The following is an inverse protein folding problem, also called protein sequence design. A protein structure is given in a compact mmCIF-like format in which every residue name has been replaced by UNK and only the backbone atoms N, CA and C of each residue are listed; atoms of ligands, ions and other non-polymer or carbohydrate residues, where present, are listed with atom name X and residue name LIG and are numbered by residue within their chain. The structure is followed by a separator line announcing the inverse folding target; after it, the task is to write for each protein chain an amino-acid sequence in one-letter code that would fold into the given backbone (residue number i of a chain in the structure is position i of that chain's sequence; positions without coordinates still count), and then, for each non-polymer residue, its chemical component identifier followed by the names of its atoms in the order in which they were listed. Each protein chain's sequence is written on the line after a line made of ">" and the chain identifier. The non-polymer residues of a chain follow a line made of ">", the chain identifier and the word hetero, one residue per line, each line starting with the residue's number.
data_IF_168642748902
#
_entry.id   IF_168642748902
#
_cell.length_a   1.000
_cell.length_b   1.000
_cell.length_c   1.000
_cell.angle_alpha   90.00
_cell.angle_beta   90.00
_cell.angle_gamma   90.00
#
_symmetry.space_group_name_H-M   'P 1'
#
loop_
_entity.id
_entity.type
_entity.pdbx_description
1 polymer ?
#
# COMPACT_ATOMS: atom_id res chain seq x y z
N UNK A 1 3.21 15.58 -6.81
CA UNK A 1 2.86 14.65 -5.41
C UNK A 1 3.52 13.77 -5.51
N UNK A 2 4.36 13.30 -4.40
CA UNK A 2 5.51 12.50 -3.98
C UNK A 2 4.88 10.61 -4.04
N UNK A 3 5.72 9.70 -4.78
CA UNK A 3 5.48 8.63 -5.37
C UNK A 3 5.29 7.91 -3.84
N UNK A 4 5.99 7.82 -2.88
CA UNK A 4 5.82 7.66 -1.58
C UNK A 4 4.51 7.66 -1.13
N UNK A 5 3.75 9.19 -1.25
CA UNK A 5 2.67 8.93 -0.48
C UNK A 5 1.42 8.81 -1.34
N UNK A 6 1.71 8.90 -2.56
CA UNK A 6 0.58 8.52 -3.65
C UNK A 6 0.44 6.64 -3.32
N UNK A 7 1.48 5.92 -3.32
CA UNK A 7 1.35 4.72 -2.48
C UNK A 7 0.64 4.50 -1.65
N UNK A 8 0.99 5.44 -0.43
CA UNK A 8 0.05 4.93 0.66
C UNK A 8 -1.00 5.36 0.66
N UNK A 9 -1.75 6.13 0.26
CA UNK A 9 -2.94 6.58 -0.51
C UNK A 9 -3.91 5.56 -1.63
N UNK A 10 -3.38 5.53 -2.42
CA UNK A 10 -3.82 4.35 -3.18
C UNK A 10 -4.05 2.95 -2.59
N UNK A 11 -3.14 2.19 -1.64
CA UNK A 11 -3.27 1.03 -0.92
C UNK A 11 -4.40 1.05 0.63
N UNK A 12 -4.41 2.74 0.96
CA UNK A 12 -5.33 3.19 1.87
C UNK A 12 -7.03 2.98 1.01
N UNK A 13 -7.08 3.73 0.10
CA UNK A 13 -8.57 3.76 -0.39
C UNK A 13 -8.68 2.42 -0.68
N UNK A 14 -8.00 1.57 -1.60
CA UNK A 14 -8.17 0.49 -2.18
C UNK A 14 -8.47 -0.30 -0.62
N UNK A 15 -7.83 -0.80 0.69
CA UNK A 15 -7.99 -1.89 1.56
C UNK A 15 -9.38 -0.97 2.56
N UNK A 16 -9.84 0.35 2.14
CA UNK A 16 -11.35 0.64 3.03
C UNK A 16 -12.21 0.60 2.12
N UNK A 17 -12.30 0.48 0.28
CA UNK A 17 -12.98 -0.05 -0.42
C UNK A 17 -12.96 -1.44 -0.35
N UNK A 18 -12.41 -2.26 -0.28
CA UNK A 18 -12.21 -3.78 -0.44
C UNK A 18 -12.27 -4.49 0.71
N UNK A 19 -11.96 -3.62 2.06
CA UNK A 19 -12.49 -4.28 2.97
C UNK A 19 -11.58 -5.75 3.31
N UNK A 20 -10.62 -6.26 2.69
CA UNK A 20 -10.04 -7.40 3.05
C UNK A 20 -9.59 -7.73 4.95
N UNK A 21 -10.10 -8.72 4.70
CA UNK A 21 -10.69 -9.56 6.51
C UNK A 21 -9.19 -10.14 7.07
N UNK A 22 -7.94 -9.90 6.33
CA UNK A 22 -7.25 -9.99 6.62
C UNK A 22 -5.62 -10.14 6.57
N UNK A 23 -4.62 -10.35 6.35
CA UNK A 23 -3.55 -9.63 5.77
C UNK A 23 -3.04 -11.10 4.74
N UNK A 24 -3.49 -12.10 4.99
CA UNK A 24 -3.60 -13.26 3.64
C UNK A 24 -4.36 -12.70 2.99
N UNK A 25 -5.35 -12.24 2.94
CA UNK A 25 -6.58 -12.66 2.04
C UNK A 25 -6.10 -10.98 1.36
N UNK A 26 -5.47 -9.68 1.60
CA UNK A 26 -5.23 -8.85 1.29
C UNK A 26 -3.99 -9.21 0.34
N UNK A 27 -2.96 -9.74 0.71
CA UNK A 27 -1.97 -10.60 0.03
C UNK A 27 -2.38 -11.33 -1.19
N UNK A 28 -3.62 -12.20 -0.70
CA UNK A 28 -3.92 -12.73 -2.29
C UNK A 28 -4.64 -12.30 -3.25
N UNK A 29 -5.47 -11.01 -2.88
CA UNK A 29 -5.50 -10.44 -3.40
C UNK A 29 -5.01 -9.16 -4.68
N UNK A 30 -4.09 -9.03 -3.95
CA UNK A 30 -2.90 -8.23 -4.30
C UNK A 30 -1.48 -9.08 -5.09
N UNK A 31 -1.70 -9.99 -4.81
CA UNK A 31 -0.59 -11.23 -5.28
C UNK A 31 0.05 -10.71 -7.17
N UNK A 32 -0.61 -10.50 -7.53
CA UNK A 32 -0.28 -10.07 -8.63
C UNK A 32 0.84 -9.17 -9.17
N UNK A 33 0.45 -7.66 -7.87
CA UNK A 33 1.20 -6.41 -7.94
C UNK A 33 2.04 -5.81 -6.87
N UNK A 34 1.69 -7.00 -5.58
CA UNK A 34 2.37 -6.68 -4.41
C UNK A 34 3.52 -7.41 -4.14
N UNK A 35 4.65 -7.12 -3.56
CA UNK A 35 5.94 -7.79 -3.82
C UNK A 35 5.78 -7.76 -2.03
N UNK A 36 6.52 -8.92 -1.54
CA UNK A 36 6.81 -9.26 0.10
C UNK A 36 7.42 -7.91 0.57
N UNK A 37 8.36 -6.98 0.04
CA UNK A 37 8.49 -5.68 1.09
C UNK A 37 7.37 -4.46 0.24
N UNK A 38 5.88 -4.87 -0.29
CA UNK A 38 5.27 -3.39 -0.42
C UNK A 38 4.63 -3.42 0.89
N UNK A 39 3.61 -4.21 1.15
CA UNK A 39 3.04 -4.11 2.35
C UNK A 39 3.50 -5.13 4.01
N UNK A 40 3.70 -4.90 4.90
CA UNK A 40 4.26 -5.36 5.80
C UNK A 40 3.01 -5.28 7.22
N UNK A 41 2.90 -6.47 8.06
CA UNK A 41 2.19 -6.22 9.12
C UNK A 41 3.36 -5.63 9.98
N UNK A 42 3.02 -4.74 10.66
CA UNK A 42 3.78 -3.63 11.42
C UNK A 42 4.40 -3.79 12.53
N UNK A 43 4.27 -5.06 12.97
CA UNK A 43 4.64 -6.07 14.04
C UNK A 43 5.79 -6.66 13.80
N UNK A 44 6.12 -7.28 12.34
CA UNK A 44 6.44 -7.76 12.21
C UNK A 44 7.75 -6.97 11.55
N UNK A 45 7.90 -5.61 11.40
CA UNK A 45 8.53 -4.86 10.72
C UNK A 45 9.86 -4.75 12.09
N UNK A 46 11.14 -5.16 11.19
CA UNK A 46 12.12 -5.08 11.72
C UNK A 46 13.23 -3.37 12.30
N UNK A 47 13.54 -3.50 13.80
CA UNK A 47 13.89 -1.39 13.85
C UNK A 47 14.74 -1.03 12.50
N UNK A 48 15.51 -1.94 11.83
CA UNK A 48 16.69 -1.50 10.86
C UNK A 48 15.50 -1.35 9.32
N UNK A 49 14.47 -2.29 9.48
CA UNK A 49 13.75 -1.51 8.38
C UNK A 49 12.28 -0.74 8.48
N UNK A 50 12.23 0.12 10.34
CA UNK A 50 11.31 0.91 9.87
C UNK A 50 11.37 2.07 9.06
N UNK A 51 12.29 3.14 9.14
CA UNK A 51 12.68 3.91 8.16
C UNK A 51 12.45 3.36 6.21
N UNK A 52 11.80 2.28 6.05
CA UNK A 52 11.28 1.57 4.58
C UNK A 52 10.19 1.96 4.45
N UNK A 53 9.35 2.08 5.35
CA UNK A 53 7.52 1.81 5.73
C UNK A 53 7.18 3.63 6.19
N UNK A 54 6.33 3.98 5.95
CA UNK A 54 5.19 4.54 6.39
C UNK A 54 4.32 3.77 7.75
N UNK A 55 5.09 4.01 8.89
CA UNK A 55 4.98 3.71 10.26
C UNK A 55 4.76 4.94 11.49
N UNK A 56 4.53 5.86 10.73
CA UNK A 56 3.74 6.95 11.70
C UNK A 56 2.31 6.23 12.41
N UNK A 57 1.55 6.77 13.32
CA UNK A 57 0.26 6.27 13.73
C UNK A 57 -1.03 6.64 12.59
N UNK A 58 -1.01 7.67 11.85
CA UNK A 58 -1.76 8.29 11.10
C UNK A 58 -1.77 7.19 9.84
N UNK A 59 0.02 6.78 9.44
CA UNK A 59 0.07 6.23 8.29
C UNK A 59 -0.57 4.53 8.54
N UNK A 60 -0.76 4.49 9.13
CA UNK A 60 -0.71 2.87 9.89
C UNK A 60 -2.39 2.37 9.28
N UNK A 61 -2.56 1.17 8.89
CA UNK A 61 -4.07 0.77 8.27
C UNK A 61 -4.03 -0.45 9.13
N UNK A 62 -5.77 -0.29 9.41
CA UNK A 62 -6.18 -1.60 10.32
C UNK A 62 -7.00 -2.04 9.61
N UNK A 63 -6.81 -3.61 9.37
CA UNK A 63 -7.60 -4.49 8.46
C UNK A 63 -8.54 -4.89 9.39
N UNK A 64 -10.04 -5.62 9.07
CA UNK A 64 -11.40 -5.97 9.72
C UNK A 64 -10.53 -6.68 10.92
N UNK A 65 -9.40 -7.58 10.67
CA UNK A 65 -8.99 -9.14 11.46
C UNK A 65 -8.68 -8.01 12.89
N UNK A 66 -8.53 -6.98 12.83
CA UNK A 66 -7.50 -6.21 13.88
C UNK A 66 -5.92 -6.13 13.47
N UNK A 67 -5.37 -6.75 12.74
CA UNK A 67 -4.21 -6.50 11.82
C UNK A 67 -4.29 -5.33 11.59
N UNK A 68 -2.57 -4.80 11.89
CA UNK A 68 -2.16 -3.31 11.63
C UNK A 68 -0.93 -4.04 10.36
N UNK A 69 -0.90 -2.67 9.18
CA UNK A 69 -0.02 -2.96 8.24
C UNK A 69 0.30 -2.01 8.00
N UNK A 70 1.50 -1.27 7.60
CA UNK A 70 2.40 -0.64 6.49
C UNK A 70 2.68 -0.86 5.59
N UNK A 71 2.36 0.45 4.73
CA UNK A 71 3.05 0.60 3.12
C UNK A 71 4.67 0.86 3.17
N UNK A 72 4.98 0.36 2.24
CA UNK A 72 6.76 0.93 1.89
C UNK A 72 6.38 2.16 1.43
N UNK A 73 7.06 3.05 1.70
CA UNK A 73 7.96 3.67 1.52
C UNK A 73 9.18 4.41 -0.01
N UNK A 74 9.47 2.88 -0.31
CA UNK A 74 10.53 2.68 -1.44
C UNK A 74 9.96 2.52 -2.30
N UNK A 75 9.44 3.62 -3.56
CA UNK A 75 9.14 3.39 -4.68
C UNK A 75 9.78 3.95 -5.97
N UNK A 76 10.51 2.87 -6.24
CA UNK A 76 10.70 3.18 -7.60
C UNK A 76 9.78 2.93 -9.11
N UNK A 77 9.91 3.79 -10.05
CA UNK A 77 8.87 4.37 -10.79
C UNK A 77 8.58 2.78 -11.98
N UNK A 78 8.92 2.17 -12.19
CA UNK A 78 8.43 0.93 -13.02
C UNK A 78 7.78 0.32 -11.70
N UNK A 79 7.81 0.21 -10.99
CA UNK A 79 7.01 -0.96 -9.51
C UNK A 79 5.46 -0.09 -9.40
N UNK A 80 5.74 1.21 -9.24
CA UNK A 80 4.64 2.53 -8.84
C UNK A 80 3.50 2.14 -9.80
N UNK A 81 4.23 2.40 -11.42
CA UNK A 81 3.34 1.73 -12.78
C UNK A 81 2.14 0.95 -12.84
N UNK A 82 3.04 -0.15 -12.30
CA UNK A 82 2.96 -1.89 -12.17
C UNK A 82 1.21 -1.74 -11.14
N UNK A 83 1.66 -1.31 -10.27
CA UNK A 83 0.76 -1.32 -9.36
C UNK A 83 -0.42 0.22 -9.84
N UNK A 84 -0.33 1.04 -10.60
CA UNK A 84 -1.10 2.34 -10.63
C UNK A 84 -2.04 1.42 -11.63
N UNK A 85 -1.57 0.28 -12.52
CA UNK A 85 -1.96 -0.18 -13.78
C UNK A 85 -3.46 -1.29 -13.63
N UNK A 86 -2.72 -2.06 -12.55
CA UNK A 86 -3.63 -2.66 -11.64
C UNK A 86 -5.08 -2.07 -11.15
N UNK A 87 -4.70 -1.03 -10.11
CA UNK A 87 -5.62 -0.47 -9.43
C UNK A 87 -6.69 0.38 -10.93
N UNK A 88 -6.43 0.59 -11.67
CA UNK A 88 -6.76 1.09 -12.96
C UNK A 88 -8.00 0.37 -13.67
N UNK A 89 -7.13 -0.69 -14.03
CA UNK A 89 -8.16 -2.10 -13.63
C UNK A 89 -9.22 -2.90 -12.91
N UNK A 90 -9.09 -2.42 -11.96
CA UNK A 90 -10.07 -2.50 -10.58
C UNK A 90 -10.75 -1.94 -10.55
N UNK A 91 -11.02 -0.48 -11.50
CA UNK A 91 -11.94 0.78 -11.29
C UNK A 91 -11.21 1.62 -10.55
N UNK A 92 -10.37 1.85 -9.95
CA UNK A 92 -9.52 3.38 -9.68
C UNK A 92 -9.53 4.17 -10.39
N UNK A 93 -10.06 5.31 -10.23
CA UNK A 93 -9.57 6.67 -11.09
C UNK A 93 -8.38 7.33 -10.59
N UNK A 94 -7.02 6.43 -11.17
CA UNK A 94 -6.01 7.43 -10.05
C UNK A 94 -5.91 8.51 -11.19
N UNK A 95 -5.90 9.88 -10.71
CA UNK A 95 -5.72 11.00 -11.61
C UNK A 95 -3.96 11.04 -11.09
N UNK A 96 -3.56 11.65 -12.17
CA UNK A 96 -2.30 12.27 -11.87
C UNK A 96 -1.88 13.65 -11.90
N UNK A 97 -2.22 14.62 -10.96
CA UNK A 97 -2.16 15.55 -10.65
C UNK A 97 -0.76 16.21 -11.02
N UNK A 98 -0.78 16.73 -12.16
CA UNK A 98 0.55 17.22 -12.45
C UNK A 98 0.37 19.21 -11.95
N UNK A 99 1.20 19.04 -11.14
CA UNK A 99 1.14 20.66 -10.91
C UNK A 99 2.32 21.15 -10.77
N UNK A 100 2.30 22.06 -11.97
CA UNK A 100 3.16 22.92 -13.19
C UNK A 100 3.57 24.02 -11.87
#
# INVERSE_FOLDING_TARGET
>A
MNKRNLALEIFTDWIEKNNPASFDELHMKLSGVIKNRTIALAELISDERRNRYHINDDDLIELASGEVVAISNQWGIGNIERVLDFFRRDGFIVEKVEVN
#
